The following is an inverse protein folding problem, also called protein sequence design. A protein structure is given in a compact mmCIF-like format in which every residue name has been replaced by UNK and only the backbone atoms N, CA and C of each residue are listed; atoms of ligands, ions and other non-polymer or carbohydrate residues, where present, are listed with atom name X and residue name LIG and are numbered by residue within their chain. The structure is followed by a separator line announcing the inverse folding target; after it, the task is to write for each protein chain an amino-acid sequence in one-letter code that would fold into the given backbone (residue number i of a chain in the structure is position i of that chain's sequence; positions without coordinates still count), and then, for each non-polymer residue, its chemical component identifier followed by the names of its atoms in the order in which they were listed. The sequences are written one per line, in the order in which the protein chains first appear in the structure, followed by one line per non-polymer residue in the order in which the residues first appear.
data_IF_931646397368
#
_entry.id   IF_931646397368
#
_cell.length_a   1.000
_cell.length_b   1.000
_cell.length_c   1.000
_cell.angle_alpha   90.00
_cell.angle_beta   90.00
_cell.angle_gamma   90.00
#
_symmetry.space_group_name_H-M   'P 1'
#
loop_
_entity.id
_entity.type
_entity.pdbx_description
1 polymer ?
#
# COMPACT_ATOMS: atom_id res chain seq x y z
N UNK A 1 24.22 -16.16 -2.50
CA UNK A 1 23.30 -15.54 -1.97
C UNK A 1 22.08 -14.88 -1.89
N UNK A 2 21.61 -15.48 -1.18
CA UNK A 2 19.74 -15.09 -1.29
C UNK A 2 19.64 -13.36 -1.00
N UNK A 3 19.06 -12.69 -2.18
CA UNK A 3 18.91 -11.75 -2.27
C UNK A 3 17.93 -11.16 -0.91
N UNK A 4 17.92 -9.63 -0.58
CA UNK A 4 17.68 -9.35 0.89
C UNK A 4 16.17 -9.79 0.91
N UNK A 5 15.37 -9.26 0.22
CA UNK A 5 14.29 -9.30 0.21
C UNK A 5 13.69 -10.37 0.44
N UNK A 6 14.05 -11.33 -0.66
CA UNK A 6 13.71 -12.66 -0.68
C UNK A 6 13.50 -13.73 0.65
N UNK A 7 14.96 -13.22 1.30
CA UNK A 7 14.84 -13.19 3.05
C UNK A 7 14.06 -12.93 3.61
N UNK A 8 13.37 -11.27 3.42
CA UNK A 8 12.68 -11.03 4.30
C UNK A 8 11.66 -12.05 4.00
N UNK A 9 10.78 -11.93 2.61
CA UNK A 9 9.62 -12.58 2.56
C UNK A 9 9.46 -13.97 3.20
N UNK A 10 11.04 -14.95 2.85
CA UNK A 10 10.96 -16.33 3.70
C UNK A 10 11.00 -16.39 5.21
N UNK A 11 11.55 -14.76 6.00
CA UNK A 11 11.52 -15.29 7.08
C UNK A 11 10.37 -14.63 7.85
N UNK A 12 9.36 -13.67 7.06
CA UNK A 12 7.92 -13.40 7.45
C UNK A 12 7.05 -14.05 6.69
N UNK A 13 6.73 -15.28 6.47
CA UNK A 13 6.06 -16.45 5.82
C UNK A 13 4.57 -16.38 6.95
N UNK A 14 4.63 -16.81 8.00
CA UNK A 14 3.39 -16.71 8.19
C UNK A 14 2.75 -15.47 8.96
N UNK A 15 3.24 -14.40 8.84
CA UNK A 15 2.58 -12.86 8.86
C UNK A 15 1.97 -12.37 7.16
N UNK A 16 2.98 -13.19 6.32
CA UNK A 16 1.88 -13.10 4.88
C UNK A 16 1.28 -13.74 4.97
N UNK A 17 1.13 -14.76 5.04
CA UNK A 17 -0.26 -15.81 5.41
C UNK A 17 -1.53 -15.45 5.87
N UNK A 18 -1.18 -14.66 7.32
CA UNK A 18 -1.84 -13.98 7.95
C UNK A 18 -2.49 -12.97 7.23
N UNK A 19 -2.06 -12.12 6.52
CA UNK A 19 -2.06 -11.11 6.09
C UNK A 19 -3.44 -11.69 4.50
N UNK A 20 -2.75 -12.08 3.42
CA UNK A 20 -3.06 -12.78 2.64
C UNK A 20 -4.59 -13.23 2.81
N UNK A 21 -4.59 -14.34 3.89
CA UNK A 21 -6.02 -14.99 4.24
C UNK A 21 -6.59 -14.33 5.13
N UNK A 22 -6.19 -12.82 5.22
CA UNK A 22 -7.18 -11.71 6.13
C UNK A 22 -8.81 -11.87 5.63
N UNK A 23 -9.75 -12.23 6.82
CA UNK A 23 -11.50 -12.46 6.18
C UNK A 23 -11.69 -11.14 5.68
N UNK A 24 -11.17 -9.98 5.44
CA UNK A 24 -11.09 -8.83 4.54
C UNK A 24 -10.82 -9.30 2.93
N UNK A 25 -10.15 -10.22 2.99
CA UNK A 25 -9.51 -10.43 1.34
C UNK A 25 -10.34 -11.41 1.38
N UNK A 26 -10.37 -12.29 1.67
CA UNK A 26 -11.64 -13.73 1.11
C UNK A 26 -12.95 -13.36 1.01
N UNK A 27 -13.26 -12.51 2.29
CA UNK A 27 -14.62 -11.48 2.16
C UNK A 27 -15.32 -11.52 0.19
N UNK A 28 -13.77 -10.04 0.64
CA UNK A 28 -13.58 -9.51 -1.27
C UNK A 28 -13.53 -10.84 -2.48
N UNK A 29 -13.05 -11.81 -1.98
CA UNK A 29 -12.90 -12.84 -3.24
C UNK A 29 -14.38 -13.93 -3.38
N UNK A 30 -14.92 -13.90 -2.49
CA UNK A 30 -15.99 -14.13 -2.12
C UNK A 30 -17.55 -13.48 -2.49
N UNK A 31 -17.33 -11.81 -2.45
CA UNK A 31 -18.44 -11.40 -3.00
C UNK A 31 -19.25 -10.87 -1.64
N UNK A 32 -18.32 -11.11 -0.53
CA UNK A 32 -19.63 -11.36 0.79
C UNK A 32 -19.39 -9.98 1.61
N UNK A 33 -18.11 -9.09 1.34
CA UNK A 33 -17.43 -7.89 2.49
C UNK A 33 -18.87 -6.88 2.49
N UNK A 34 -19.48 -7.10 3.24
CA UNK A 34 -20.26 -5.98 3.93
C UNK A 34 -19.78 -3.86 3.36
N UNK A 35 -20.53 -3.79 2.55
CA UNK A 35 -20.57 -2.59 2.17
C UNK A 35 -19.95 -1.18 3.58
N UNK A 36 -20.63 -1.35 4.60
CA UNK A 36 -19.66 -0.78 5.81
C UNK A 36 -18.62 -0.89 5.72
N UNK A 37 -17.99 -2.31 5.74
CA UNK A 37 -17.02 -2.35 5.90
C UNK A 37 -15.61 -1.52 4.98
N UNK A 38 -16.38 -1.93 3.62
CA UNK A 38 -15.24 -1.25 2.30
C UNK A 38 -15.50 -0.14 2.81
N UNK A 39 -16.54 0.93 2.96
CA UNK A 39 -16.43 2.34 3.01
C UNK A 39 -15.37 2.82 4.11
N UNK A 40 -15.13 2.19 5.39
CA UNK A 40 -14.53 2.16 6.85
C UNK A 40 -12.78 2.07 6.25
N UNK A 41 -13.03 0.71 5.35
CA UNK A 41 -11.87 0.73 4.56
C UNK A 41 -11.24 2.12 3.28
N UNK A 42 -12.42 2.34 2.59
CA UNK A 42 -11.47 3.55 1.91
C UNK A 42 -11.40 4.75 2.61
N UNK A 43 -11.97 5.10 3.67
CA UNK A 43 -11.23 6.63 4.52
C UNK A 43 -9.77 5.95 5.05
N UNK A 44 -9.70 5.00 5.58
CA UNK A 44 -8.20 4.19 6.43
C UNK A 44 -7.48 4.47 5.35
N UNK A 45 -7.45 3.76 3.99
CA UNK A 45 -6.45 3.95 2.90
C UNK A 45 -6.26 5.05 2.39
N UNK A 46 -7.26 6.04 2.31
CA UNK A 46 -7.18 7.40 1.83
C UNK A 46 -6.30 8.20 2.63
N UNK A 47 -5.88 7.92 4.23
CA UNK A 47 -5.07 8.14 5.21
C UNK A 47 -4.08 7.45 4.41
N UNK A 48 -3.79 6.08 4.34
CA UNK A 48 -2.43 5.81 4.54
C UNK A 48 -1.89 6.10 3.16
N UNK A 49 -2.54 6.48 2.15
CA UNK A 49 -1.96 6.95 0.48
C UNK A 49 -1.25 8.51 0.89
N UNK A 50 -2.17 9.32 1.42
CA UNK A 50 -1.43 10.43 1.87
C UNK A 50 -0.47 10.35 2.47
N UNK A 51 -0.02 9.59 3.59
CA UNK A 51 0.91 9.17 4.45
C UNK A 51 2.14 8.08 3.32
N UNK A 52 1.69 7.55 2.35
CA UNK A 52 2.39 6.67 1.58
C UNK A 52 3.36 7.82 0.81
N UNK A 53 2.71 9.39 0.15
CA UNK A 53 2.91 9.92 -0.51
C UNK A 53 4.03 10.75 0.01
N UNK A 54 3.39 11.01 1.58
CA UNK A 54 4.81 11.57 2.38
C UNK A 54 6.07 11.14 2.54
N UNK A 55 5.75 9.81 2.61
CA UNK A 55 7.28 8.96 2.51
C UNK A 55 7.85 8.61 1.70
N UNK A 56 7.20 8.67 0.18
CA UNK A 56 8.05 8.35 -1.28
C UNK A 56 8.27 10.08 -1.25
N UNK A 57 8.32 10.92 -1.16
CA UNK A 57 8.68 12.50 -1.02
C UNK A 57 9.67 12.42 -0.22
N UNK A 58 10.09 11.86 0.70
CA UNK A 58 10.94 11.76 1.53
C UNK A 58 12.32 10.24 0.66
N UNK A 59 11.71 9.85 0.12
CA UNK A 59 12.67 8.67 -0.29
C UNK A 59 13.10 9.53 -1.66
N UNK A 60 12.26 10.56 -2.40
CA UNK A 60 12.88 11.34 -3.44
C UNK A 60 13.89 12.03 -2.38
N UNK A 61 13.53 12.67 -2.00
CA UNK A 61 15.21 13.49 -1.41
C UNK A 61 15.77 12.82 -0.62
N UNK A 62 16.22 11.87 -0.18
CA UNK A 62 17.29 10.65 0.20
C UNK A 62 17.78 10.08 -0.67
N UNK A 63 16.82 9.51 -1.89
CA UNK A 63 17.62 8.83 -2.99
C UNK A 63 18.68 9.29 -3.74
N UNK A 64 19.89 8.08 -3.72
CA UNK A 64 21.26 8.40 -4.35
C UNK A 64 21.46 8.92 -5.49
N UNK A 65 20.64 8.99 -6.30
CA UNK A 65 20.75 9.68 -7.60
C UNK A 65 19.54 9.79 -8.60
N UNK A 66 19.72 9.88 -9.43
CA UNK A 66 19.17 11.07 -10.41
C UNK A 66 17.69 9.73 -10.76
N UNK A 67 18.43 8.86 -11.24
CA UNK A 67 17.41 7.38 -11.77
C UNK A 67 16.22 7.10 -10.48
N UNK A 68 16.69 6.93 -9.18
CA UNK A 68 15.80 6.81 -8.58
C UNK A 68 14.91 7.68 -8.23
N UNK A 69 15.13 9.21 -8.03
CA UNK A 69 14.36 9.90 -8.15
C UNK A 69 13.48 10.20 -9.08
N UNK A 70 13.66 10.06 -10.15
CA UNK A 70 12.69 10.20 -11.25
C UNK A 70 11.39 8.92 -10.89
N UNK A 71 12.43 7.08 -10.69
CA UNK A 71 11.51 6.40 -10.54
C UNK A 71 10.07 6.73 -9.92
N UNK A 72 10.60 7.10 -8.71
CA UNK A 72 9.91 7.67 -7.18
C UNK A 72 8.89 8.79 -7.70
N UNK A 73 9.24 9.92 -8.33
CA UNK A 73 8.76 11.32 -8.97
C UNK A 73 7.12 10.56 -9.91
N UNK A 74 7.72 9.35 -10.59
CA UNK A 74 6.45 8.59 -11.49
C UNK A 74 5.35 7.75 -10.00
N UNK A 75 6.06 7.24 -9.61
CA UNK A 75 5.41 6.60 -7.88
C UNK A 75 4.22 7.72 -7.49
N UNK A 76 4.49 8.96 -7.15
CA UNK A 76 4.42 10.30 -6.42
C UNK A 76 3.04 10.36 -7.27
N UNK A 77 3.03 10.45 -8.35
CA UNK A 77 2.53 10.97 -9.90
C UNK A 77 1.18 9.87 -9.93
N UNK A 78 1.52 8.54 -9.61
CA UNK A 78 0.32 7.56 -9.51
C UNK A 78 -0.48 7.86 -8.28
N UNK A 79 0.42 7.44 -6.68
CA UNK A 79 -0.46 8.10 -6.01
C UNK A 79 -1.51 9.33 -5.84
N UNK A 80 -0.89 10.89 -6.24
CA UNK A 80 -1.51 11.86 -6.09
C UNK A 80 -2.45 12.15 -7.50
N UNK A 81 -2.52 11.60 -8.32
CA UNK A 81 -3.22 12.11 -9.63
C UNK A 81 -4.24 10.95 -9.82
N UNK A 82 -3.86 9.81 -9.94
CA UNK A 82 -4.42 8.81 -10.02
C UNK A 82 -5.28 8.32 -8.48
N UNK A 83 -4.69 7.95 -7.67
CA UNK A 83 -5.52 7.03 -6.27
C UNK A 83 -6.28 8.38 -6.05
N UNK A 84 -5.52 9.36 -5.24
CA UNK A 84 -6.33 10.45 -4.35
C UNK A 84 -7.63 10.80 -5.08
N UNK A 85 -7.19 10.82 -6.58
CA UNK A 85 -8.36 11.68 -7.07
C UNK A 85 -9.31 10.22 -7.74
N UNK A 86 -9.53 9.57 -7.58
CA UNK A 86 -10.40 8.26 -7.45
C UNK A 86 -10.63 8.09 -5.91
N UNK A 87 -9.91 7.93 -4.86
CA UNK A 87 -10.76 8.36 -3.45
C UNK A 87 -11.54 9.24 -3.44
N UNK A 88 -11.31 10.52 -4.05
CA UNK A 88 -12.70 11.81 -3.91
C UNK A 88 -13.58 11.73 -4.43
N UNK A 89 -13.82 11.23 -5.75
CA UNK A 89 -14.77 10.44 -6.58
C UNK A 89 -15.43 9.34 -5.74
N UNK A 90 -14.72 9.19 -5.52
CA UNK A 90 -15.60 7.39 -4.56
C UNK A 90 -16.54 7.81 -3.13
N UNK A 91 -15.62 8.69 -2.34
CA UNK A 91 -16.16 8.85 -1.53
C UNK A 91 -17.42 9.99 -1.49
N UNK A 92 -17.14 10.64 -2.57
CA UNK A 92 -18.48 11.80 -2.71
C UNK A 92 -19.63 10.93 -3.32
N UNK A 93 -19.39 9.88 -4.16
CA UNK A 93 -20.49 8.90 -4.75
C UNK A 93 -21.04 8.50 -3.91
N UNK A 94 -20.17 7.85 -2.56
CA UNK A 94 -20.73 6.43 -1.79
C UNK A 94 -21.44 7.28 -0.69
N UNK A 95 -21.20 8.93 -0.56
CA UNK A 95 -21.42 9.92 0.62
C UNK A 95 -20.97 9.65 2.06
N UNK A 96 -20.12 9.00 1.59
CA UNK A 96 -18.97 8.92 3.05
C UNK A 96 -18.66 10.30 3.48
N UNK A 97 -18.74 10.78 4.93
CA UNK A 97 -18.13 11.41 5.65
C UNK A 97 -17.01 10.42 6.37
N UNK A 98 -15.52 10.93 6.00
CA UNK A 98 -14.66 10.26 7.04
C UNK A 98 -14.64 11.01 8.38
N UNK A 99 -15.50 12.08 8.53
CA UNK A 99 -15.53 11.92 10.91
C UNK A 99 -16.58 10.69 10.46
N UNK A 100 -17.43 9.93 10.20
CA UNK A 100 -17.72 8.82 11.11
C UNK A 100 -17.18 7.74 11.43
N UNK A 101 -15.78 7.97 10.66
CA UNK A 101 -14.71 6.65 10.12
C UNK A 101 -12.90 7.35 11.16
N UNK A 102 -13.02 7.44 12.43
CA UNK A 102 -12.26 8.11 13.09
C UNK A 102 -10.74 7.32 12.83
N UNK A 103 -9.47 7.37 12.18
CA UNK A 103 -8.19 6.89 12.32
C UNK A 103 -7.92 6.50 13.96
N UNK A 104 -8.84 7.02 14.82
CA UNK A 104 -8.07 6.71 16.24
C UNK A 104 -8.06 5.51 16.97
N UNK A 105 -7.77 4.75 16.21
CA UNK A 105 -7.34 3.48 16.44
C UNK A 105 -5.72 3.41 16.66
N UNK A 106 -5.75 2.67 18.32
CA UNK A 106 -3.97 2.60 18.93
C UNK A 106 -3.34 1.98 17.72
N UNK A 107 -4.14 0.48 16.73
CA UNK A 107 -3.37 -0.07 15.92
C UNK A 107 -2.17 0.91 14.90
N UNK A 108 -3.80 1.48 14.05
CA UNK A 108 -3.59 2.30 12.86
C UNK A 108 -2.73 3.61 13.03
N UNK A 109 -3.13 4.44 14.07
CA UNK A 109 -1.93 5.44 14.70
C UNK A 109 -0.15 4.60 14.54
N UNK A 110 0.09 3.79 15.58
CA UNK A 110 1.00 3.23 15.58
C UNK A 110 1.80 2.71 14.48
N UNK A 111 1.21 2.00 13.70
CA UNK A 111 1.42 1.91 12.42
C UNK A 111 1.75 3.13 11.41
N UNK A 112 0.88 4.09 11.11
CA UNK A 112 1.17 5.12 10.31
C UNK A 112 2.60 5.98 11.07
N UNK A 113 2.57 6.18 12.58
CA UNK A 113 3.49 7.11 13.37
C UNK A 113 4.69 6.29 13.10
N UNK A 114 4.48 4.79 12.96
CA UNK A 114 5.83 4.40 12.57
C UNK A 114 6.70 4.36 11.20
N UNK A 115 5.85 4.29 10.51
CA UNK A 115 6.43 4.62 9.03
C UNK A 115 6.58 5.74 8.95
N UNK A 116 6.19 6.57 9.13
CA UNK A 116 6.66 8.64 8.72
C UNK A 116 7.95 8.24 9.58
N UNK A 117 8.16 7.81 11.15
CA UNK A 117 9.44 8.19 11.77
C UNK A 117 10.40 7.49 11.11
N UNK A 118 10.26 6.18 11.05
CA UNK A 118 11.39 5.41 10.17
C UNK A 118 11.38 5.76 8.75
N UNK A 119 10.69 6.68 7.98
CA UNK A 119 10.99 7.46 6.57
C UNK A 119 11.51 8.89 6.68
N UNK A 120 11.37 9.53 8.17
CA UNK A 120 12.17 10.82 8.62
C UNK A 120 13.70 10.63 8.94
N UNK A 121 13.54 9.36 9.71
CA UNK A 121 14.85 9.06 10.95
C UNK A 121 16.01 8.19 10.13
N UNK A 122 15.03 7.20 9.44
CA UNK A 122 15.92 6.30 8.52
C UNK A 122 16.73 6.68 7.15
N UNK A 123 17.26 5.51 6.69
CA UNK A 123 17.86 5.95 5.16
C UNK A 123 16.89 5.57 3.91
N UNK A 124 17.73 6.21 2.74
CA UNK A 124 16.58 5.42 1.70
C UNK A 124 16.64 4.07 1.61
N UNK A 125 16.94 3.14 1.83
CA UNK A 125 17.20 1.69 1.98
C UNK A 125 15.97 1.01 2.48
N UNK A 126 15.98 1.88 3.83
CA UNK A 126 14.96 1.68 4.58
C UNK A 126 13.12 2.29 4.43
N UNK A 127 13.46 3.19 3.58
CA UNK A 127 12.31 3.96 2.65
C UNK A 127 11.81 2.81 1.83
N UNK A 128 12.71 2.56 0.83
CA UNK A 128 12.21 1.36 -0.13
C UNK A 128 12.08 -0.25 0.18
N UNK A 129 12.23 -0.09 2.00
CA UNK A 129 12.14 -1.56 1.98
C UNK A 129 10.91 -1.71 2.49
N UNK A 130 10.49 -0.46 3.59
CA UNK A 130 8.96 -0.46 3.74
C UNK A 130 8.08 -0.55 3.15
N UNK A 131 8.31 0.55 1.84
CA UNK A 131 7.02 0.53 0.91
C UNK A 131 6.94 -0.62 -0.15
N UNK A 132 8.41 -1.45 -0.15
CA UNK A 132 8.37 -2.65 -0.81
C UNK A 132 7.35 -3.93 0.34
N UNK A 133 7.43 -3.57 1.84
CA UNK A 133 6.59 -4.68 2.61
C UNK A 133 4.99 -4.16 1.96
N UNK A 134 4.74 -2.99 1.92
CA UNK A 134 3.17 -2.57 1.66
C UNK A 134 3.12 -3.08 0.30
N UNK A 135 3.49 -2.09 -0.94
CA UNK A 135 2.76 -2.87 -2.17
C UNK A 135 3.07 -4.10 -2.63
N UNK A 136 4.39 -4.92 -2.14
CA UNK A 136 4.06 -6.54 -2.58
C UNK A 136 2.99 -6.99 -2.31
N UNK A 137 2.55 -6.57 -0.83
CA UNK A 137 1.56 -7.32 0.25
C UNK A 137 0.24 -6.69 -0.93
N UNK A 138 -0.23 -5.43 -1.37
CA UNK A 138 -0.89 -5.12 -1.81
C UNK A 138 -1.43 -5.76 -3.06
N UNK A 139 -0.23 -5.86 -4.37
CA UNK A 139 -0.59 -6.35 -5.36
C UNK A 139 -0.66 -7.99 -5.27
N UNK A 140 -0.23 -8.99 -4.33
CA UNK A 140 -0.53 -10.55 -4.20
C UNK A 140 -2.10 -10.58 -3.66
N UNK A 141 -2.63 -9.64 -3.02
CA UNK A 141 -4.37 -9.91 -2.61
C UNK A 141 -5.29 -9.41 -3.95
N UNK A 142 -4.30 -8.14 -4.60
CA UNK A 142 -5.32 -7.64 -5.13
C UNK A 142 -5.36 -8.47 -6.26
N UNK A 143 -4.33 -8.85 -6.92
CA UNK A 143 -3.52 -9.94 -7.77
C UNK A 143 -4.50 -11.05 -7.96
N UNK A 144 -4.81 -11.85 -6.77
CA UNK A 144 -6.08 -12.93 -6.35
C UNK A 144 -7.63 -12.62 -6.50
N UNK A 145 -7.48 -11.48 -5.72
CA UNK A 145 -8.77 -11.29 -5.97
C UNK A 145 -9.80 -10.80 -7.00
N UNK A 146 -8.60 -10.22 -7.79
CA UNK A 146 -9.09 -9.71 -9.31
C UNK A 146 -9.43 -11.26 -10.21
N UNK A 147 -9.08 -12.24 -9.79
CA UNK A 147 -9.64 -13.41 -10.22
C UNK A 147 -11.12 -13.88 -10.08
N UNK A 148 -11.89 -13.12 -9.25
CA UNK A 148 -13.23 -13.76 -8.74
C UNK A 148 -14.18 -12.05 -8.80
N UNK A 149 -14.90 -12.79 -9.29
CA UNK A 149 -16.29 -11.34 -9.39
C UNK A 149 -16.85 -10.58 -8.07
N UNK A 150 -16.62 -9.42 -8.03
CA UNK A 150 -17.15 -8.37 -7.55
C UNK A 150 -18.16 -7.46 -7.80
N UNK A 151 -19.60 -7.95 -6.97
CA UNK A 151 -20.95 -7.01 -7.27
C UNK A 151 -20.75 -5.48 -7.36
N UNK A 152 -19.80 -4.94 -6.27
CA UNK A 152 -19.63 -3.55 -5.63
C UNK A 152 -18.69 -3.03 -6.94
N UNK A 153 -18.76 -1.98 -7.97
CA UNK A 153 -18.07 -1.80 -8.54
C UNK A 153 -17.03 -0.94 -8.40
N UNK A 154 -17.10 -0.46 -7.11
CA UNK A 154 -15.69 0.71 -6.96
C UNK A 154 -14.84 -0.19 -5.86
N UNK A 155 -15.37 -1.44 -5.30
CA UNK A 155 -14.32 -2.73 -4.75
C UNK A 155 -13.75 -2.83 -6.23
N UNK A 156 -14.66 -3.76 -7.16
CA UNK A 156 -13.78 -4.13 -7.91
C UNK A 156 -12.56 -3.39 -8.67
N UNK A 157 -13.21 -1.92 -9.14
CA UNK A 157 -12.14 -1.13 -9.46
C UNK A 157 -10.37 -0.81 -8.67
N UNK A 158 -10.87 -0.67 -7.25
CA UNK A 158 -9.79 -1.13 -6.32
C UNK A 158 -9.00 -2.16 -6.60
N UNK A 159 -9.34 -3.16 -7.15
CA UNK A 159 -8.83 -4.23 -6.22
C UNK A 159 -8.24 -4.14 -7.74
N UNK A 160 -8.68 -4.35 -9.02
CA UNK A 160 -8.12 -4.11 -10.48
C UNK A 160 -6.72 -3.02 -10.69
N UNK A 161 -7.02 -1.84 -10.10
CA UNK A 161 -6.21 -1.02 -9.64
C UNK A 161 -4.84 -1.17 -9.38
N UNK A 162 -4.71 -2.43 -8.03
CA UNK A 162 -3.75 -3.00 -7.53
C UNK A 162 -3.06 -4.04 -8.25
N UNK A 163 -3.96 -4.71 -9.07
CA UNK A 163 -3.51 -5.93 -9.92
C UNK A 163 -3.22 -5.48 -11.27
N UNK A 164 -3.06 -3.98 -11.56
CA UNK A 164 -2.58 -4.44 -12.82
C UNK A 164 -0.85 -4.28 -12.81
N UNK A 165 -0.15 -4.23 -14.01
CA UNK A 165 0.92 -4.68 -14.77
C UNK A 165 2.02 -3.34 -13.59
N UNK A 166 1.38 -2.37 -14.18
CA UNK A 166 2.35 -0.95 -13.80
C UNK A 166 2.53 -1.16 -11.70
N UNK A 167 1.37 -1.66 -11.38
CA UNK A 167 1.26 -1.64 -10.06
C UNK A 167 2.44 -2.34 -9.58
N UNK A 168 2.41 -4.13 -9.97
CA UNK A 168 3.41 -4.97 -10.51
C UNK A 168 4.87 -4.27 -10.30
N UNK A 169 5.26 -3.62 -11.66
CA UNK A 169 6.22 -2.72 -11.85
C UNK A 169 6.71 -2.00 -10.96
N UNK A 170 6.19 -1.32 -10.13
CA UNK A 170 6.51 -0.37 -9.05
C UNK A 170 6.58 -1.75 -7.70
N UNK A 171 6.16 -2.43 -7.59
CA UNK A 171 6.33 -3.44 -5.98
C UNK A 171 7.56 -4.09 -6.34
N UNK A 172 7.79 -4.44 -7.69
CA UNK A 172 9.14 -5.13 -8.38
C UNK A 172 10.05 -4.36 -8.06
N UNK A 173 10.18 -3.22 -8.63
CA UNK A 173 11.56 -2.45 -8.58
C UNK A 173 11.64 -2.12 -7.15
N UNK A 174 10.60 -2.11 -6.35
CA UNK A 174 10.99 -1.84 -4.87
C UNK A 174 12.00 -2.53 -4.01
N UNK A 175 11.17 -3.99 -4.46
CA UNK A 175 11.95 -5.46 -4.42
C UNK A 175 13.06 -5.80 -4.39
N UNK A 176 13.63 -5.05 -6.18
CA UNK A 176 15.16 -5.37 -6.51
C UNK A 176 15.88 -4.61 -5.90
N UNK A 177 15.55 -2.98 -5.35
CA UNK A 177 16.09 -2.09 -4.62
C UNK A 177 16.21 -1.88 -3.35
N UNK A 178 15.53 -2.91 -2.41
CA UNK A 178 15.65 -3.27 -1.28
C UNK A 178 17.08 -4.40 -0.85
N UNK A 179 17.56 -3.41 0.04
CA UNK A 179 19.01 -3.97 0.65
C UNK A 179 19.55 -4.09 2.15
N UNK A 180 19.74 -4.56 2.87
CA UNK A 180 20.33 -4.64 3.76
C UNK A 180 20.44 -3.16 4.70
N UNK A 181 19.35 -2.68 5.27
CA UNK A 181 20.25 -1.75 5.88
C UNK A 181 20.35 -1.58 7.92
N UNK A 182 21.05 -1.25 8.02
CA UNK A 182 21.14 -1.04 9.44
C UNK A 182 19.51 -0.26 10.41
N UNK A 183 18.46 -1.50 11.02
CA UNK A 183 17.81 -0.66 11.69
C UNK A 183 18.40 -0.02 13.30
N UNK A 184 18.01 1.06 13.13
CA UNK A 184 18.39 1.63 14.64
C UNK A 184 17.59 1.57 15.52
#
# INVERSE_FOLDING_TARGET
MEAFSERLLREHQPAWQAMQQHPFVTDIEQDRLPTVVFNRYLVFEGNFVATAIAIFALGVSKAPGIQQQRWLIGVLNALVDIQIAWFEQVLSARQIDPAEYPDDLPGVRRFRDGMLRTAHEGSYEQIVTLMFGAEWMYYFWCRRASEHYQSDADLRRWVEMHAEDEFYQQALWLKTNSTAAPWR
#
